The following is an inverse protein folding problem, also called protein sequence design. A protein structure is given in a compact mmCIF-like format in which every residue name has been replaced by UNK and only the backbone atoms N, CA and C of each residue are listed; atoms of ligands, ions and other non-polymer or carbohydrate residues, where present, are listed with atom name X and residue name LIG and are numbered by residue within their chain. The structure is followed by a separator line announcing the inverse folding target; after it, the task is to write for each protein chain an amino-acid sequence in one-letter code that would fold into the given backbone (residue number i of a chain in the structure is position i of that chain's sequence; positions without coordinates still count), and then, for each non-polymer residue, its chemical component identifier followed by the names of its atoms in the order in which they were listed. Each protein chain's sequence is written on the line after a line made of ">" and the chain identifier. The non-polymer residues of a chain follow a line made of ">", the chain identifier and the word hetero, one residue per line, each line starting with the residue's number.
data_IF_249427158390
#
_entry.id   IF_249427158390
#
_cell.length_a   1.000
_cell.length_b   1.000
_cell.length_c   1.000
_cell.angle_alpha   90.00
_cell.angle_beta   90.00
_cell.angle_gamma   90.00
#
_symmetry.space_group_name_H-M   'P 1'
#
loop_
_entity.id
_entity.type
_entity.pdbx_description
1 polymer ?
#
# COMPACT_ATOMS: atom_id res chain seq x y z
N UNK A 1 -61.94 -37.40 12.97
CA UNK A 1 -61.34 -36.95 11.89
C UNK A 1 -60.54 -35.81 12.55
N UNK A 2 -60.29 -35.08 13.52
CA UNK A 2 -59.59 -33.71 14.20
C UNK A 2 -58.90 -34.38 14.80
N UNK A 3 -58.26 -35.74 15.78
CA UNK A 3 -57.75 -36.54 16.37
C UNK A 3 -56.17 -36.84 15.69
N UNK A 4 -56.29 -37.09 14.26
CA UNK A 4 -55.09 -37.57 13.68
C UNK A 4 -54.59 -36.34 12.79
N UNK A 5 -55.31 -35.26 12.96
CA UNK A 5 -54.63 -33.78 12.43
C UNK A 5 -53.48 -33.06 12.85
N UNK A 6 -54.41 -33.35 14.65
CA UNK A 6 -52.91 -32.96 15.63
C UNK A 6 -52.10 -33.93 15.70
N UNK A 7 -51.86 -35.25 15.65
CA UNK A 7 -50.99 -35.87 15.76
C UNK A 7 -50.21 -35.61 14.86
N UNK A 8 -50.51 -35.70 13.43
CA UNK A 8 -49.71 -35.00 12.30
C UNK A 8 -48.87 -34.01 12.50
N UNK A 9 -49.85 -32.81 12.84
CA UNK A 9 -49.20 -31.81 13.01
C UNK A 9 -47.77 -31.20 14.49
N UNK A 10 -47.94 -32.02 15.39
CA UNK A 10 -47.09 -32.46 16.42
C UNK A 10 -45.94 -33.12 16.04
N UNK A 11 -46.03 -34.46 15.19
CA UNK A 11 -44.99 -34.82 14.25
C UNK A 11 -44.32 -34.17 13.42
N UNK A 12 -44.69 -33.11 12.52
CA UNK A 12 -44.17 -32.23 11.62
C UNK A 12 -43.69 -31.22 12.81
N UNK A 13 -43.53 -30.69 14.06
CA UNK A 13 -43.28 -29.88 14.98
C UNK A 13 -42.15 -30.17 15.60
N UNK A 14 -42.31 -31.82 15.82
CA UNK A 14 -41.48 -32.48 16.75
C UNK A 14 -40.29 -32.70 15.79
N UNK A 15 -40.62 -33.16 14.14
CA UNK A 15 -39.26 -33.55 12.82
C UNK A 15 -38.55 -32.39 13.07
N UNK A 16 -39.42 -30.43 12.92
CA UNK A 16 -39.00 -30.01 12.92
C UNK A 16 -37.58 -29.55 14.33
N UNK A 17 -37.91 -29.83 14.87
CA UNK A 17 -37.29 -29.23 16.36
C UNK A 17 -35.94 -30.17 16.19
N UNK A 18 -36.11 -31.27 16.21
CA UNK A 18 -34.88 -32.56 15.43
C UNK A 18 -33.82 -31.86 14.74
N UNK A 19 -34.78 -31.47 13.75
CA UNK A 19 -33.78 -30.81 12.24
C UNK A 19 -32.88 -29.97 12.32
N UNK A 20 -33.76 -29.24 13.49
CA UNK A 20 -33.08 -27.34 14.03
C UNK A 20 -32.02 -28.02 14.76
N UNK A 21 -32.17 -29.09 15.91
CA UNK A 21 -30.95 -29.52 16.59
C UNK A 21 -30.01 -29.72 15.93
N UNK A 22 -30.14 -30.58 15.41
CA UNK A 22 -29.33 -31.46 13.82
C UNK A 22 -28.46 -30.61 13.00
N UNK A 23 -28.93 -30.00 12.83
CA UNK A 23 -28.04 -28.51 12.04
C UNK A 23 -27.58 -27.58 13.19
N UNK A 24 -27.51 -27.39 14.75
CA UNK A 24 -26.93 -26.70 15.68
C UNK A 24 -25.72 -27.36 15.70
N UNK A 25 -25.88 -28.83 16.18
CA UNK A 25 -24.59 -29.76 16.15
C UNK A 25 -23.82 -29.81 14.84
N UNK A 26 -23.69 -29.56 14.00
CA UNK A 26 -23.44 -29.76 12.44
C UNK A 26 -22.77 -28.15 12.60
N UNK A 27 -23.14 -27.29 12.60
CA UNK A 27 -22.88 -25.65 12.61
C UNK A 27 -21.44 -25.92 13.86
N UNK A 28 -21.90 -26.11 14.93
CA UNK A 28 -21.11 -26.09 15.87
C UNK A 28 -19.78 -27.18 15.61
N UNK A 29 -20.23 -28.20 15.02
CA UNK A 29 -18.75 -29.06 14.72
C UNK A 29 -17.86 -28.16 13.39
N UNK A 30 -18.95 -28.12 12.31
CA UNK A 30 -17.91 -27.24 11.73
C UNK A 30 -17.00 -26.25 12.04
N UNK A 31 -17.53 -25.52 13.10
CA UNK A 31 -16.96 -24.15 14.15
C UNK A 31 -15.68 -24.57 14.41
N UNK A 32 -15.85 -25.74 15.39
CA UNK A 32 -14.70 -26.51 15.93
C UNK A 32 -13.69 -26.72 14.99
N UNK A 33 -13.85 -27.59 13.60
CA UNK A 33 -13.05 -27.88 12.44
C UNK A 33 -12.54 -26.83 11.83
N UNK A 34 -13.14 -26.02 11.80
CA UNK A 34 -12.56 -24.58 11.25
C UNK A 34 -11.30 -24.25 12.28
N UNK A 35 -11.38 -23.79 13.20
CA UNK A 35 -10.91 -22.88 14.20
C UNK A 35 -9.68 -24.01 14.35
N UNK A 36 -10.11 -25.53 14.43
CA UNK A 36 -8.68 -26.30 14.26
C UNK A 36 -7.62 -26.44 13.18
N UNK A 37 -8.29 -26.19 11.93
CA UNK A 37 -7.61 -26.21 10.92
C UNK A 37 -6.74 -24.72 10.31
N UNK A 38 -7.66 -23.65 10.62
CA UNK A 38 -7.14 -22.24 10.32
C UNK A 38 -7.19 -21.90 11.71
N UNK A 39 -5.51 -21.52 12.39
CA UNK A 39 -5.58 -21.26 13.55
C UNK A 39 -5.75 -19.40 13.28
N UNK A 40 -5.63 -18.72 14.51
CA UNK A 40 -5.78 -17.07 14.07
C UNK A 40 -5.64 -16.36 13.19
N UNK A 41 -3.96 -16.84 13.12
CA UNK A 41 -2.89 -16.10 12.42
C UNK A 41 -3.30 -16.82 11.00
N UNK A 42 -4.16 -17.85 10.29
CA UNK A 42 -4.00 -18.07 8.97
C UNK A 42 -5.37 -18.50 8.64
N UNK A 43 -6.28 -17.93 10.04
CA UNK A 43 -7.98 -17.50 9.19
C UNK A 43 -8.00 -16.56 7.96
N UNK A 44 -8.61 -17.44 7.27
CA UNK A 44 -8.82 -16.84 5.66
C UNK A 44 -9.85 -15.40 5.77
N UNK A 45 -10.81 -15.39 6.81
CA UNK A 45 -11.41 -14.12 7.19
C UNK A 45 -10.63 -12.93 7.35
N UNK A 46 -9.56 -13.60 8.62
CA UNK A 46 -8.79 -12.41 9.35
C UNK A 46 -8.01 -12.39 8.20
N UNK A 47 -6.92 -13.14 7.45
CA UNK A 47 -5.96 -12.68 6.44
C UNK A 47 -6.73 -11.16 5.51
N UNK A 48 -7.56 -11.69 4.99
CA UNK A 48 -8.47 -10.86 3.80
C UNK A 48 -8.71 -9.35 4.46
N UNK A 49 -9.23 -9.17 6.10
CA UNK A 49 -9.41 -7.88 6.74
C UNK A 49 -8.00 -7.40 6.86
N UNK A 50 -6.47 -7.76 6.89
CA UNK A 50 -5.18 -7.90 7.10
C UNK A 50 -4.82 -7.05 5.57
N UNK A 51 -5.17 -8.12 4.68
CA UNK A 51 -4.96 -7.14 3.43
C UNK A 51 -5.35 -6.60 2.98
N UNK A 52 -6.75 -6.40 3.25
CA UNK A 52 -7.36 -5.04 3.25
C UNK A 52 -6.79 -3.89 3.71
N UNK A 53 -6.56 -3.91 5.15
CA UNK A 53 -6.18 -2.70 5.92
C UNK A 53 -4.55 -2.06 5.46
N UNK A 54 -3.80 -3.52 4.82
CA UNK A 54 -2.61 -3.35 4.42
C UNK A 54 -2.62 -1.91 2.48
N UNK A 55 -3.22 -2.30 2.04
CA UNK A 55 -3.59 -2.07 0.60
C UNK A 55 -4.57 -0.33 0.97
N UNK A 56 -5.31 -0.56 1.71
CA UNK A 56 -5.37 0.67 2.60
C UNK A 56 -4.28 1.74 2.79
N UNK A 57 -3.68 1.22 3.78
CA UNK A 57 -2.21 1.79 4.60
C UNK A 57 -1.18 2.23 3.18
N UNK A 58 -1.11 1.31 2.63
CA UNK A 58 -0.12 1.53 1.39
C UNK A 58 -0.77 2.43 0.61
N UNK A 59 -2.05 2.66 0.38
CA UNK A 59 -2.46 3.67 -0.31
C UNK A 59 -2.61 5.21 0.03
N UNK A 60 -2.35 5.05 1.27
CA UNK A 60 -2.31 6.51 2.17
C UNK A 60 -0.53 6.63 1.96
N UNK A 61 -0.08 6.07 2.29
CA UNK A 61 1.88 6.11 2.41
C UNK A 61 2.11 6.63 0.98
N UNK A 62 1.17 6.11 -0.05
CA UNK A 62 1.73 6.39 -1.12
C UNK A 62 1.60 7.69 -1.55
N UNK A 63 0.83 8.51 -1.60
CA UNK A 63 0.11 9.57 -1.00
C UNK A 63 0.78 10.54 -0.42
N UNK A 64 1.08 10.23 0.49
CA UNK A 64 2.16 11.25 2.13
C UNK A 64 3.50 11.11 1.11
N UNK A 65 4.27 10.06 0.38
CA UNK A 65 5.78 9.83 -0.10
C UNK A 65 5.38 11.12 -1.15
N UNK A 66 4.26 11.02 -2.31
CA UNK A 66 4.08 12.11 -3.44
C UNK A 66 3.99 13.57 -2.43
N UNK A 67 3.03 13.93 -1.21
CA UNK A 67 3.23 14.45 -1.00
C UNK A 67 4.92 16.04 -0.42
N UNK A 68 5.39 14.73 0.16
CA UNK A 68 6.72 14.70 0.78
C UNK A 68 8.11 14.90 -0.50
N UNK A 69 7.75 14.06 -1.66
CA UNK A 69 8.38 14.74 -2.81
C UNK A 69 7.82 15.59 -3.43
N UNK A 70 7.16 16.38 -3.73
CA UNK A 70 6.76 17.51 -3.85
C UNK A 70 7.24 18.68 -2.92
N UNK A 71 6.96 18.18 -1.75
CA UNK A 71 7.64 19.51 -1.01
C UNK A 71 9.06 19.38 -0.65
N UNK A 72 9.79 18.55 -0.97
CA UNK A 72 11.16 18.69 -1.21
C UNK A 72 11.56 18.86 -2.45
N UNK A 73 11.21 18.70 -3.46
CA UNK A 73 10.84 19.54 -5.39
C UNK A 73 10.98 21.48 -4.55
N UNK A 74 9.92 21.37 -4.02
CA UNK A 74 9.65 22.88 -4.00
C UNK A 74 11.06 24.12 -2.69
N UNK A 75 11.06 23.02 -1.83
CA UNK A 75 12.55 23.10 -1.04
C UNK A 75 13.57 23.32 -1.66
N UNK A 76 14.16 22.70 -3.04
CA UNK A 76 15.01 23.05 -3.68
C UNK A 76 14.82 23.96 -4.89
N UNK A 77 13.50 23.66 -5.67
CA UNK A 77 12.96 25.69 -6.39
C UNK A 77 13.72 26.90 -5.67
N UNK A 78 13.39 26.93 -4.28
CA UNK A 78 13.67 27.64 -3.09
C UNK A 78 14.93 28.11 -3.03
N UNK A 79 15.53 26.87 -2.62
CA UNK A 79 17.08 27.01 -2.28
C UNK A 79 17.73 27.66 -3.89
N UNK A 80 17.53 26.89 -4.75
CA UNK A 80 18.02 27.16 -6.23
C UNK A 80 17.90 29.01 -6.40
N UNK A 81 16.76 29.22 -6.14
CA UNK A 81 16.32 30.61 -6.46
C UNK A 81 17.13 31.61 -5.68
N UNK A 82 17.09 31.32 -4.62
CA UNK A 82 17.70 32.22 -3.64
C UNK A 82 19.26 32.42 -3.78
N UNK A 83 20.21 31.09 -4.03
CA UNK A 83 21.28 30.94 -4.13
C UNK A 83 22.08 31.33 -5.83
N UNK A 84 21.14 31.50 -6.47
CA UNK A 84 21.68 31.88 -7.79
C UNK A 84 21.17 33.13 -8.06
N UNK A 85 20.37 33.83 -7.29
CA UNK A 85 19.96 35.47 -6.93
C UNK A 85 20.98 35.84 -6.19
N UNK A 86 21.57 35.36 -4.23
CA UNK A 86 22.88 35.64 -4.17
C UNK A 86 23.73 35.48 -5.12
N UNK A 87 24.26 34.82 -5.39
CA UNK A 87 25.46 34.87 -5.99
C UNK A 87 25.46 36.16 -7.38
N UNK A 88 24.42 36.05 -8.04
CA UNK A 88 24.50 36.98 -9.04
C UNK A 88 24.60 38.77 -8.46
N UNK A 89 24.30 38.61 -7.04
CA UNK A 89 23.82 39.68 -6.65
C UNK A 89 25.81 40.65 -6.26
N UNK A 90 26.21 38.97 -5.62
CA UNK A 90 28.03 39.24 -5.17
C UNK A 90 28.83 39.27 -6.32
N UNK A 91 28.39 38.56 -7.63
CA UNK A 91 28.85 38.99 -8.75
C UNK A 91 29.21 40.71 -9.15
N UNK A 92 27.81 41.40 -9.02
CA UNK A 92 27.65 42.60 -9.53
C UNK A 92 28.75 43.41 -8.70
N UNK A 93 28.58 43.16 -7.32
CA UNK A 93 29.07 43.65 -5.94
C UNK A 93 30.74 43.32 -6.17
N UNK A 94 31.27 42.23 -7.01
CA UNK A 94 32.32 42.17 -7.02
C UNK A 94 33.04 43.20 -8.34
N UNK A 95 32.22 42.98 -9.49
CA UNK A 95 32.46 43.74 -10.67
C UNK A 95 32.53 45.35 -10.63
N UNK A 96 32.13 46.16 -9.36
CA UNK A 96 31.76 47.12 -9.36
C UNK A 96 32.97 47.55 -8.48
N UNK A 97 33.63 46.66 -7.40
CA UNK A 97 34.67 46.93 -6.64
C UNK A 97 36.02 46.39 -7.46
N UNK A 98 35.85 46.15 -8.93
CA UNK A 98 37.03 45.49 -9.49
C UNK A 98 37.74 44.22 -8.66
N UNK A 99 37.18 43.50 -8.04
CA UNK A 99 37.66 41.96 -7.84
C UNK A 99 37.25 41.12 -8.39
N UNK A 100 38.12 40.32 -8.87
CA UNK A 100 38.16 38.75 -9.96
C UNK A 100 36.67 38.22 -9.46
N UNK A 101 36.37 38.03 -10.71
CA UNK A 101 34.79 37.08 -10.25
C UNK A 101 34.91 35.96 -9.89
N UNK A 102 34.80 35.43 -9.05
CA UNK A 102 34.49 33.62 -8.89
C UNK A 102 33.74 33.05 -9.73
N UNK A 103 34.66 31.81 -10.81
CA UNK A 103 33.28 31.38 -11.88
C UNK A 103 33.18 30.34 -11.03
N UNK A 104 32.37 29.57 -11.64
CA UNK A 104 31.35 28.43 -11.28
C UNK A 104 32.40 27.13 -10.41
N UNK A 105 33.71 27.29 -11.91
CA UNK A 105 34.33 26.11 -11.04
C UNK A 105 35.53 26.55 -9.83
N UNK A 106 35.28 27.65 -9.57
CA UNK A 106 36.10 27.87 -8.37
C UNK A 106 35.22 28.51 -7.00
N UNK A 107 33.97 27.63 -7.32
CA UNK A 107 33.23 27.84 -5.88
C UNK A 107 32.37 26.60 -5.95
N UNK A 108 33.29 25.42 -4.62
CA UNK A 108 33.20 24.13 -5.33
C UNK A 108 32.02 23.98 -4.09
N UNK A 109 31.67 24.47 -3.54
CA UNK A 109 30.03 24.41 -2.63
C UNK A 109 29.25 24.71 -3.54
N UNK A 110 29.13 25.60 -4.55
CA UNK A 110 27.95 25.52 -5.39
C UNK A 110 28.27 24.35 -6.34
N UNK A 111 29.20 24.06 -7.01
CA UNK A 111 29.33 22.74 -8.09
C UNK A 111 28.52 21.84 -6.97
N UNK A 112 29.14 21.19 -6.13
CA UNK A 112 28.62 20.17 -4.74
C UNK A 112 27.06 20.18 -5.40
N UNK A 113 26.36 21.86 -4.68
CA UNK A 113 24.63 21.75 -4.40
C UNK A 113 24.19 21.41 -6.39
N UNK A 114 24.77 21.87 -7.51
CA UNK A 114 24.10 21.52 -8.35
C UNK A 114 24.28 19.50 -8.58
N UNK A 115 24.93 19.39 -7.94
CA UNK A 115 25.54 17.66 -8.31
C UNK A 115 24.14 16.82 -7.58
N UNK A 116 24.16 17.71 -6.02
CA UNK A 116 23.12 17.35 -5.20
C UNK A 116 21.91 16.60 -6.15
N UNK A 117 21.35 18.38 -6.92
CA UNK A 117 20.48 18.21 -7.28
C UNK A 117 20.35 17.53 -8.23
N UNK A 118 21.25 17.39 -9.49
CA UNK A 118 20.98 16.73 -10.43
C UNK A 118 20.66 15.09 -10.11
N UNK A 119 21.83 14.56 -9.46
CA UNK A 119 20.98 13.30 -8.39
C UNK A 119 20.06 12.81 -8.31
N UNK A 120 19.54 13.91 -7.02
CA UNK A 120 18.23 13.86 -6.61
C UNK A 120 17.02 13.51 -8.24
N UNK A 121 17.23 14.76 -9.29
CA UNK A 121 16.71 15.00 -10.28
C UNK A 121 16.35 13.36 -11.43
N UNK A 122 17.84 12.78 -11.28
CA UNK A 122 17.66 11.28 -11.28
C UNK A 122 16.94 10.42 -10.96
N UNK A 123 17.16 9.90 -9.75
CA UNK A 123 16.57 9.45 -8.91
C UNK A 123 15.00 9.43 -8.85
N UNK A 124 14.75 10.55 -8.77
CA UNK A 124 12.78 10.49 -8.93
C UNK A 124 12.38 10.17 -10.57
N UNK A 125 13.41 10.21 -12.02
CA UNK A 125 12.85 10.44 -13.08
C UNK A 125 12.69 8.97 -12.75
N UNK A 126 13.36 8.09 -12.46
CA UNK A 126 13.79 7.03 -12.72
C UNK A 126 12.86 6.10 -11.86
N UNK A 127 12.68 6.34 -11.06
CA UNK A 127 11.44 6.08 -10.41
C UNK A 127 9.98 6.26 -10.99
N UNK A 128 9.87 7.03 -11.47
CA UNK A 128 8.47 7.53 -12.19
C UNK A 128 8.43 6.47 -13.48
N UNK A 129 9.64 6.54 -14.07
CA UNK A 129 9.20 5.17 -15.68
C UNK A 129 9.18 3.88 -15.20
N UNK A 130 9.29 3.14 -14.02
CA UNK A 130 9.35 1.94 -13.75
C UNK A 130 7.59 1.94 -13.02
N UNK A 131 6.56 2.77 -12.89
CA UNK A 131 5.07 2.19 -12.18
C UNK A 131 4.25 1.81 -14.21
N UNK A 132 4.86 1.92 -14.87
CA UNK A 132 4.14 1.49 -16.16
C UNK A 132 4.29 0.09 -16.62
N UNK A 133 5.41 -1.00 -15.78
CA UNK A 133 5.39 -2.42 -15.59
C UNK A 133 4.51 -3.23 -14.78
N UNK A 134 4.60 -2.79 -13.43
CA UNK A 134 3.58 -3.20 -12.30
C UNK A 134 1.95 -3.92 -12.68
N UNK A 135 1.79 -3.62 -13.66
CA UNK A 135 0.56 -4.03 -13.99
C UNK A 135 0.38 -5.65 -14.53
N UNK A 136 1.24 -6.24 -14.43
CA UNK A 136 1.28 -7.94 -13.94
C UNK A 136 1.37 -8.19 -12.56
N UNK A 137 -0.40 -7.79 -12.25
CA UNK A 137 -1.08 -8.42 -11.22
C UNK A 137 -1.03 -9.75 -11.84
N UNK A 138 0.07 -10.73 -11.69
CA UNK A 138 -0.10 -11.83 -12.23
C UNK A 138 -0.82 -12.68 -11.00
N UNK A 139 -1.98 -12.28 -10.62
CA UNK A 139 -2.87 -13.06 -9.95
C UNK A 139 -2.32 -13.89 -9.22
N UNK A 140 -2.11 -13.52 -8.20
CA UNK A 140 -1.71 -13.77 -6.91
C UNK A 140 -3.19 -15.16 -6.73
N UNK A 141 -4.18 -14.96 -6.87
CA UNK A 141 -5.13 -15.68 -6.73
C UNK A 141 -4.81 -17.20 -7.90
N UNK A 142 -4.31 -17.05 -8.68
CA UNK A 142 -3.99 -18.42 -9.97
C UNK A 142 -2.72 -18.55 -8.87
N UNK A 143 -2.10 -17.93 -8.32
CA UNK A 143 -0.61 -19.06 -7.62
C UNK A 143 -1.03 -19.51 -6.61
N UNK A 144 -2.10 -19.67 -5.73
CA UNK A 144 -2.90 -19.89 -4.64
C UNK A 144 -3.76 -20.90 -4.99
N UNK A 145 -4.42 -20.79 -5.76
CA UNK A 145 -5.60 -22.11 -6.62
C UNK A 145 -4.78 -23.36 -7.39
N UNK A 146 -3.62 -22.60 -7.84
CA UNK A 146 -3.02 -23.52 -8.48
C UNK A 146 -1.90 -24.74 -7.59
N UNK A 147 -1.68 -23.97 -6.60
CA UNK A 147 -0.81 -24.78 -5.29
C UNK A 147 -1.77 -26.31 -4.96
N UNK A 148 -3.51 -25.76 -4.95
CA UNK A 148 -4.30 -26.71 -4.05
C UNK A 148 -4.92 -27.94 -5.13
N UNK A 149 -4.56 -27.76 -6.31
CA UNK A 149 -5.31 -28.71 -7.64
C UNK A 149 -4.53 -30.00 -8.04
N UNK A 150 -3.01 -30.09 -6.95
CA UNK A 150 -2.33 -31.18 -7.66
C UNK A 150 -2.52 -32.68 -6.66
N UNK A 151 -3.24 -32.51 -5.76
CA UNK A 151 -3.07 -33.44 -5.01
C UNK A 151 -5.03 -34.33 -5.02
N UNK A 152 -5.13 -35.35 -6.41
CA UNK A 152 -5.66 -36.40 -6.25
C UNK A 152 -6.05 -37.14 -7.82
#
# INVERSE_FOLDING_TARGET
>A
MGHHSHQAADNVVNLLKKANHDLILVQLKLEKEFQQVYPDNANPMKLVNRIKKIQEDLSILKEQCGELLAAKQDLIDKARTSLVGNRNQIQRMQASVRIPLTTVDEDPAFANFNQIIDEWTAQVRSRTGDEGQNSESEDINNLLFSAIVHSN
#
